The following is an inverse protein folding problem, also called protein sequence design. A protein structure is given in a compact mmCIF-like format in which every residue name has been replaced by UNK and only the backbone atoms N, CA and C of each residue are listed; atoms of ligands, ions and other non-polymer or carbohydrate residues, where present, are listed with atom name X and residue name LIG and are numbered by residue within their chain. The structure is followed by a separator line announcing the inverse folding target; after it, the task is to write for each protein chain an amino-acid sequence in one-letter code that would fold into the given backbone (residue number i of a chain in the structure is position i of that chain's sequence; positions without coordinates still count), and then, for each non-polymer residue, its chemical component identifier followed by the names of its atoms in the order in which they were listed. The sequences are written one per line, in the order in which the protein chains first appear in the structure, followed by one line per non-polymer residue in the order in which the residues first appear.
data_IF_272897574530
#
_entry.id   IF_272897574530
#
_cell.length_a   1.000
_cell.length_b   1.000
_cell.length_c   1.000
_cell.angle_alpha   90.00
_cell.angle_beta   90.00
_cell.angle_gamma   90.00
#
_symmetry.space_group_name_H-M   'P 1'
#
loop_
_entity.id
_entity.type
_entity.pdbx_description
1 polymer ?
#
# COMPACT_ATOMS: atom_id res chain seq x y z
N UNK A 1 -7.01 -17.52 20.40
CA UNK A 1 -7.69 -18.21 19.58
C UNK A 1 -7.37 -17.27 18.85
N UNK A 2 -6.86 -17.71 17.70
CA UNK A 2 -6.83 -16.74 16.36
C UNK A 2 -8.62 -17.04 15.51
N UNK A 3 -8.53 -16.02 15.36
CA UNK A 3 -10.46 -16.19 14.12
C UNK A 3 -9.21 -16.36 13.13
N UNK A 4 -9.03 -17.13 12.48
CA UNK A 4 -9.51 -17.44 11.08
C UNK A 4 -10.53 -17.55 10.29
N UNK A 5 -10.43 -16.17 9.43
CA UNK A 5 -11.73 -15.35 8.34
C UNK A 5 -11.06 -15.64 7.52
N UNK A 6 -11.96 -17.21 6.99
CA UNK A 6 -11.74 -17.63 5.93
C UNK A 6 -12.80 -16.58 5.02
N UNK A 7 -11.94 -16.08 3.97
CA UNK A 7 -12.90 -15.34 3.05
C UNK A 7 -13.42 -15.91 2.05
N UNK A 8 -14.63 -16.34 1.31
CA UNK A 8 -15.07 -16.78 0.41
C UNK A 8 -14.61 -16.02 -0.44
N UNK A 9 -14.19 -16.59 -1.65
CA UNK A 9 -13.97 -16.26 -3.06
C UNK A 9 -15.15 -15.38 -3.64
N UNK A 10 -14.81 -13.77 -3.48
CA UNK A 10 -15.79 -12.75 -4.31
C UNK A 10 -15.90 -13.31 -5.57
N UNK A 11 -16.71 -13.99 -6.23
CA UNK A 11 -16.50 -14.12 -7.93
C UNK A 11 -16.04 -13.48 -9.06
N UNK A 12 -14.90 -13.90 -10.19
CA UNK A 12 -14.59 -13.00 -10.84
C UNK A 12 -13.23 -12.50 -10.34
N UNK A 13 -12.26 -12.61 -9.44
CA UNK A 13 -11.56 -12.06 -8.60
C UNK A 13 -10.23 -13.66 -8.58
N UNK A 14 -9.39 -13.23 -9.52
CA UNK A 14 -7.95 -13.44 -9.97
C UNK A 14 -6.85 -13.46 -8.72
N UNK A 15 -6.70 -14.39 -7.92
CA UNK A 15 -5.76 -14.27 -7.01
C UNK A 15 -4.34 -14.62 -7.60
N UNK A 16 -3.63 -13.90 -7.58
CA UNK A 16 -1.86 -14.47 -7.38
C UNK A 16 -1.18 -14.26 -6.04
N UNK A 17 -0.54 -15.15 -5.65
CA UNK A 17 0.17 -15.31 -4.53
C UNK A 17 1.65 -15.45 -4.99
N UNK A 18 2.47 -13.96 -4.72
CA UNK A 18 4.32 -14.16 -5.04
C UNK A 18 4.76 -14.66 -3.94
N UNK A 19 5.17 -15.41 -4.32
CA UNK A 19 6.54 -16.04 -2.92
C UNK A 19 7.70 -14.68 -2.98
N UNK A 20 7.83 -14.38 -2.01
CA UNK A 20 9.11 -13.34 -1.87
C UNK A 20 10.20 -14.36 -1.41
N UNK A 21 10.77 -14.81 -2.40
CA UNK A 21 12.48 -15.36 -2.22
C UNK A 21 13.46 -14.37 -2.05
N UNK A 22 13.24 -13.23 -2.28
CA UNK A 22 14.15 -12.17 -2.46
C UNK A 22 13.91 -10.74 -0.87
N UNK A 23 14.79 -9.52 -0.96
CA UNK A 23 14.70 -8.79 -0.31
C UNK A 23 13.18 -8.31 0.04
N UNK A 24 12.69 -7.61 0.97
CA UNK A 24 11.36 -7.32 1.09
C UNK A 24 11.02 -6.44 0.43
N UNK A 25 12.15 -5.24 -0.22
CA UNK A 25 12.16 -4.36 -1.32
C UNK A 25 12.07 -4.73 -2.23
N UNK A 26 12.29 -6.00 -2.88
CA UNK A 26 11.71 -6.67 -4.04
C UNK A 26 10.16 -6.53 -4.53
N UNK A 27 10.20 -5.53 -6.21
CA UNK A 27 8.88 -5.57 -6.29
C UNK A 27 8.25 -6.61 -7.47
N UNK A 28 7.70 -8.01 -7.11
CA UNK A 28 7.50 -8.76 -8.61
C UNK A 28 7.01 -8.15 -9.67
N UNK A 29 7.06 -8.51 -10.73
CA UNK A 29 6.79 -8.20 -11.70
C UNK A 29 5.62 -8.59 -12.27
N UNK A 30 4.38 -7.99 -12.28
CA UNK A 30 2.70 -8.49 -12.62
C UNK A 30 2.37 -7.53 -13.60
N UNK A 31 1.42 -8.11 -14.67
CA UNK A 31 1.20 -7.34 -15.77
C UNK A 31 -0.42 -7.13 -14.92
N UNK A 32 -0.35 -5.79 -15.46
CA UNK A 32 -1.24 -4.70 -15.57
C UNK A 32 -1.00 -3.77 -13.92
N UNK A 33 -1.98 -2.66 -14.13
CA UNK A 33 -2.25 -1.71 -13.01
C UNK A 33 -3.49 -2.07 -12.14
N UNK A 34 -3.64 -2.05 -10.60
CA UNK A 34 -4.00 -2.14 -10.38
C UNK A 34 -4.90 -0.83 -9.67
N UNK A 35 -6.31 -0.84 -9.22
CA UNK A 35 -7.32 0.65 -8.72
C UNK A 35 -7.11 0.53 -7.07
N UNK A 36 -6.55 -0.39 -6.71
CA UNK A 36 -6.46 -0.30 -5.13
C UNK A 36 -5.19 -1.06 -4.40
N UNK A 37 -4.49 -0.10 -3.79
CA UNK A 37 -3.22 -0.47 -2.67
C UNK A 37 -3.23 -0.29 -1.56
N UNK A 38 -3.77 -1.70 -0.75
CA UNK A 38 -3.57 -1.90 0.47
C UNK A 38 -2.16 -2.10 1.02
N UNK A 39 -1.46 -1.19 1.21
CA UNK A 39 -0.22 -1.50 1.98
C UNK A 39 0.30 -1.89 3.60
N UNK A 40 0.28 -2.83 3.72
CA UNK A 40 0.32 -3.29 5.16
C UNK A 40 1.85 -3.76 5.23
N UNK A 41 2.89 -2.80 5.45
CA UNK A 41 4.03 -2.98 5.91
C UNK A 41 4.78 -3.09 7.11
N UNK A 42 5.41 -3.94 7.78
CA UNK A 42 5.70 -3.60 9.09
C UNK A 42 6.35 -2.28 9.40
N UNK A 43 6.44 -1.62 10.68
CA UNK A 43 6.83 -0.52 10.77
C UNK A 43 8.09 0.52 10.22
N UNK A 44 7.89 1.30 10.21
CA UNK A 44 9.01 2.20 10.06
C UNK A 44 10.49 1.89 10.72
N UNK A 45 9.90 1.79 12.00
CA UNK A 45 11.32 0.97 12.95
C UNK A 45 11.88 0.23 12.62
N UNK A 46 11.11 -0.74 12.15
CA UNK A 46 11.05 -2.97 11.99
C UNK A 46 12.06 -3.04 10.75
N UNK A 47 11.29 -1.91 9.42
CA UNK A 47 11.46 -2.25 8.22
C UNK A 47 12.01 -0.77 7.82
N UNK A 48 12.68 0.00 7.94
CA UNK A 48 13.15 1.28 7.65
C UNK A 48 13.09 1.42 5.59
N UNK A 49 13.86 0.68 5.24
CA UNK A 49 13.93 0.36 3.63
C UNK A 49 12.50 0.17 3.00
N UNK A 50 10.94 -0.35 3.66
CA UNK A 50 10.40 -0.52 2.96
C UNK A 50 9.37 0.86 3.10
N UNK A 51 9.37 1.91 3.72
CA UNK A 51 9.20 3.50 3.58
C UNK A 51 10.60 4.05 2.96
N UNK A 52 11.47 4.06 2.54
CA UNK A 52 12.22 4.60 2.08
C UNK A 52 10.94 5.70 0.50
N UNK A 53 11.57 6.60 0.29
CA UNK A 53 10.75 7.31 -0.62
C UNK A 53 11.01 6.94 -1.66
N UNK A 54 11.99 6.79 -2.50
CA UNK A 54 12.52 6.11 -3.90
C UNK A 54 11.98 4.58 -3.93
N UNK A 55 11.73 3.88 -3.02
CA UNK A 55 10.95 2.72 -2.91
C UNK A 55 9.37 2.33 -2.91
N UNK A 56 8.66 3.72 -2.61
CA UNK A 56 7.48 3.94 -2.22
C UNK A 56 7.61 4.24 -3.56
N UNK A 57 8.05 5.31 -4.08
CA UNK A 57 7.80 5.97 -5.40
C UNK A 57 7.64 4.79 -6.41
N UNK A 58 8.78 4.25 -6.47
CA UNK A 58 8.60 3.39 -7.46
C UNK A 58 7.80 2.12 -7.38
N UNK A 59 7.51 1.88 -6.59
CA UNK A 59 5.94 0.72 -5.69
C UNK A 59 4.28 1.37 -6.87
N UNK A 60 4.30 2.60 -6.19
CA UNK A 60 3.50 3.34 -6.49
C UNK A 60 3.30 3.17 -7.85
N UNK A 61 4.47 4.27 -8.88
CA UNK A 61 4.22 4.35 -10.27
C UNK A 61 3.73 2.78 -10.66
N UNK A 62 4.87 1.91 -10.44
CA UNK A 62 4.53 0.50 -11.25
C UNK A 62 3.10 -0.16 -10.73
N UNK A 63 2.36 -0.22 -10.13
CA UNK A 63 1.37 -0.58 -9.87
C UNK A 63 0.45 0.43 -9.94
N UNK A 64 -0.01 1.37 -9.78
CA UNK A 64 -1.40 2.27 -9.16
C UNK A 64 -1.48 2.51 -10.89
N UNK A 65 -2.96 2.28 -11.11
CA UNK A 65 -3.70 2.78 -12.43
C UNK A 65 -3.67 4.37 -12.24
N UNK A 66 -4.52 4.88 -13.79
CA UNK A 66 -4.66 5.96 -13.56
C UNK A 66 -6.04 6.43 -12.37
N UNK A 67 -6.97 5.40 -11.90
CA UNK A 67 -7.40 5.54 -11.10
C UNK A 67 -7.40 4.71 -9.77
N UNK A 68 -6.82 5.45 -9.12
CA UNK A 68 -6.52 4.37 -8.17
C UNK A 68 -7.05 4.66 -6.56
N UNK A 69 -6.64 3.94 -5.26
CA UNK A 69 -7.10 4.00 -3.90
C UNK A 69 -5.46 3.67 -3.63
N UNK A 70 -5.19 4.13 -2.49
CA UNK A 70 -3.95 4.19 -1.78
C UNK A 70 -4.43 3.90 -0.61
N UNK A 71 -4.38 2.92 0.72
CA UNK A 71 -4.55 3.26 2.47
C UNK A 71 -2.97 2.18 2.94
N UNK A 72 -3.53 2.73 3.85
CA UNK A 72 -2.17 1.73 5.11
C UNK A 72 -2.42 2.66 6.57
N UNK A 73 -2.09 1.93 7.18
CA UNK A 73 -2.41 2.06 9.25
C UNK A 73 -1.43 3.21 9.14
N UNK A 74 -0.39 3.08 8.49
CA UNK A 74 0.43 4.30 8.59
C UNK A 74 0.62 5.44 7.91
N UNK A 75 1.07 6.74 8.76
CA UNK A 75 0.98 8.17 8.35
C UNK A 75 2.43 8.51 8.19
N UNK A 76 3.35 7.79 7.44
CA UNK A 76 4.98 8.80 7.96
C UNK A 76 5.14 9.73 6.81
N UNK A 77 5.69 10.63 6.65
CA UNK A 77 6.34 11.72 6.03
C UNK A 77 6.97 11.50 4.80
N UNK A 78 7.62 10.05 4.35
CA UNK A 78 8.07 10.00 3.27
C UNK A 78 7.02 9.41 2.45
N UNK A 79 5.86 8.57 3.04
CA UNK A 79 4.62 8.31 2.60
C UNK A 79 4.23 9.58 1.80
N UNK A 80 3.80 10.40 2.56
CA UNK A 80 3.14 11.24 2.63
C UNK A 80 3.31 12.12 1.01
N UNK A 81 5.10 12.31 1.22
CA UNK A 81 5.72 12.63 -0.60
C UNK A 81 5.60 12.27 -1.63
N UNK A 82 6.02 10.68 -1.42
CA UNK A 82 5.78 9.57 -2.61
C UNK A 82 3.92 9.32 -3.38
N UNK A 83 3.36 9.70 -2.05
CA UNK A 83 1.94 9.70 -2.77
C UNK A 83 1.57 10.86 -3.86
N UNK A 84 1.93 11.93 -3.07
CA UNK A 84 1.88 13.79 -3.77
C UNK A 84 3.01 13.84 -5.03
N UNK A 85 4.01 13.27 -5.17
CA UNK A 85 4.59 13.03 -6.14
C UNK A 85 4.31 12.09 -7.58
N UNK A 86 3.39 10.67 -7.11
CA UNK A 86 3.28 9.82 -7.82
C UNK A 86 1.32 10.46 -8.30
N UNK A 87 0.79 11.64 -8.28
CA UNK A 87 -0.47 12.55 -8.40
C UNK A 87 -1.33 12.17 -7.37
N UNK A 88 -1.06 11.46 -6.38
CA UNK A 88 -2.50 11.27 -5.33
C UNK A 88 -2.78 12.42 -4.57
N UNK A 89 -3.92 12.30 -3.99
CA UNK A 89 -4.08 13.58 -2.84
C UNK A 89 -4.47 12.66 -1.95
N UNK A 90 -3.97 13.56 -0.58
CA UNK A 90 -4.15 12.80 0.68
C UNK A 90 -5.34 13.15 1.08
N UNK A 91 -6.20 12.00 2.21
CA UNK A 91 -6.96 12.67 2.93
C UNK A 91 -6.84 12.46 4.39
N UNK A 92 -6.53 13.30 5.04
CA UNK A 92 -6.60 13.06 6.30
C UNK A 92 -7.33 12.05 7.31
N UNK A 93 -7.05 11.16 7.72
CA UNK A 93 -8.08 9.97 8.31
C UNK A 93 -7.06 9.75 10.14
N UNK A 94 -8.38 9.56 10.72
CA UNK A 94 -8.19 8.98 12.17
C UNK A 94 -7.14 8.04 12.29
N UNK A 95 -6.16 7.95 13.04
CA UNK A 95 -5.59 6.34 13.34
C UNK A 95 -7.03 4.96 13.72
N UNK A 96 -6.81 4.31 14.35
CA UNK A 96 -7.25 3.25 14.96
C UNK A 96 -6.74 3.22 16.22
N UNK A 97 -7.74 2.65 17.33
CA UNK A 97 -7.01 2.38 18.73
C UNK A 97 -5.65 3.22 19.38
N UNK A 98 -5.76 4.56 19.17
CA UNK A 98 -4.67 5.04 19.89
C UNK A 98 -3.91 5.48 19.06
N UNK A 99 -3.53 5.06 17.76
CA UNK A 99 -2.90 5.91 16.62
C UNK A 99 -3.59 7.47 16.22
N UNK A 100 -2.84 7.82 15.73
CA UNK A 100 -3.01 9.31 15.69
C UNK A 100 -3.67 9.87 14.08
N UNK A 101 -3.15 9.09 13.48
CA UNK A 101 -3.51 9.53 11.55
C UNK A 101 -3.30 8.36 11.03
N UNK A 102 -4.06 7.98 10.04
CA UNK A 102 -3.82 6.89 8.74
C UNK A 102 -4.11 7.53 7.62
N UNK A 103 -3.34 6.86 6.47
CA UNK A 103 -3.15 7.17 5.61
C UNK A 103 -4.23 6.64 4.29
N UNK A 104 -5.16 7.40 3.94
CA UNK A 104 -6.07 7.36 2.90
C UNK A 104 -5.83 8.35 1.89
N UNK A 105 -5.37 7.59 0.56
CA UNK A 105 -5.26 8.94 -1.05
C UNK A 105 -5.96 8.23 -1.87
N UNK A 106 -5.96 9.16 -2.31
CA UNK A 106 -6.48 9.00 -3.90
C UNK A 106 -6.32 9.52 -4.99
N UNK A 107 -6.65 8.83 -6.17
CA UNK A 107 -5.98 9.54 -7.81
C UNK A 107 -6.86 9.27 -8.56
N UNK A 108 -7.45 10.45 -9.25
CA UNK A 108 -8.37 10.84 -10.42
C UNK A 108 -10.35 10.02 -9.77
N UNK A 109 -10.36 9.73 -8.16
CA UNK A 109 -11.27 9.17 -7.41
C UNK A 109 -12.42 10.20 -6.90
#
# INVERSE_FOLDING_TARGET
MPVLLELEPVLGLKTYKVPLENELTYLPQVQGQIQGILFDAYSSKTSQALWQEAYLTNLINYYSSSNCLFTTYASTSSLKRALKSCGFTLENRAGFEGKKESTWATKNL
#
